data_IF_841795735669
#
_entry.id   IF_841795735669
#
_cell.length_a   1.000
_cell.length_b   1.000
_cell.length_c   1.000
_cell.angle_alpha   90.00
_cell.angle_beta   90.00
_cell.angle_gamma   90.00
#
_symmetry.space_group_name_H-M   'P 1'
#
loop_
_entity.id
_entity.type
_entity.pdbx_description
1 polymer ?
#
# COMPACT_ATOMS: atom_id res chain seq x y z
N UNK A 1 11.94 -15.63 -28.51
CA UNK A 1 12.61 -15.64 -26.64
C UNK A 1 12.34 -14.36 -26.57
N UNK A 2 11.12 -14.63 -25.71
CA UNK A 2 10.56 -12.74 -25.01
C UNK A 2 12.17 -13.11 -23.83
N UNK A 3 12.46 -11.30 -24.45
CA UNK A 3 12.99 -10.63 -22.97
C UNK A 3 12.77 -10.58 -21.77
N UNK A 4 13.53 -10.33 -20.70
CA UNK A 4 12.52 -10.25 -19.64
C UNK A 4 12.29 -8.83 -19.27
N UNK A 5 12.40 -7.56 -20.37
CA UNK A 5 12.02 -6.62 -20.19
C UNK A 5 10.50 -6.75 -21.19
N UNK A 6 10.71 -7.14 -21.95
CA UNK A 6 8.96 -7.92 -22.90
C UNK A 6 7.96 -7.87 -21.88
N UNK A 7 8.20 -9.03 -20.85
CA UNK A 7 7.40 -9.71 -19.98
C UNK A 7 7.06 -8.70 -18.43
N UNK A 8 7.83 -7.89 -18.65
CA UNK A 8 7.90 -6.58 -17.56
C UNK A 8 6.51 -5.94 -17.88
N UNK A 9 7.26 -5.94 -19.35
CA UNK A 9 6.19 -4.66 -20.06
C UNK A 9 5.08 -5.11 -20.34
N UNK A 10 4.86 -6.50 -20.46
CA UNK A 10 3.31 -7.14 -20.81
C UNK A 10 2.48 -7.16 -19.33
N UNK A 11 3.70 -7.31 -18.14
CA UNK A 11 2.81 -7.71 -16.52
C UNK A 11 2.39 -6.04 -16.03
N UNK A 12 3.05 -5.05 -16.61
CA UNK A 12 2.74 -3.60 -15.82
C UNK A 12 1.61 -3.06 -16.93
N UNK A 13 1.90 -3.36 -18.45
CA UNK A 13 0.43 -2.80 -18.86
C UNK A 13 -0.55 -3.85 -19.14
N UNK A 14 -0.99 -4.66 -18.53
CA UNK A 14 -1.82 -6.00 -18.47
C UNK A 14 -1.90 -6.56 -20.13
N UNK A 15 -1.35 -5.99 -20.52
CA UNK A 15 -1.09 -7.01 -22.55
C UNK A 15 -2.15 -7.88 -22.38
N UNK A 16 -1.62 -8.99 -21.63
CA UNK A 16 -2.29 -10.37 -21.93
C UNK A 16 -3.88 -10.55 -20.84
N UNK A 17 -4.40 -9.83 -20.43
CA UNK A 17 -5.28 -9.34 -19.54
C UNK A 17 -7.03 -9.64 -20.22
N UNK A 18 -7.76 -10.70 -19.91
CA UNK A 18 -8.84 -11.09 -20.41
C UNK A 18 -10.03 -9.54 -20.38
N UNK A 19 -10.21 -8.89 -20.76
CA UNK A 19 -10.96 -7.53 -21.15
C UNK A 19 -12.08 -8.23 -22.18
N UNK A 20 -12.28 -8.79 -22.41
CA UNK A 20 -13.91 -9.31 -22.63
C UNK A 20 -14.62 -10.05 -21.66
N UNK A 21 -14.08 -10.65 -20.42
CA UNK A 21 -14.87 -11.22 -19.42
C UNK A 21 -14.96 -10.08 -18.39
N UNK A 22 -15.88 -10.51 -17.27
CA UNK A 22 -16.24 -9.79 -16.49
C UNK A 22 -15.12 -9.68 -15.46
N UNK A 23 -14.80 -8.13 -15.41
CA UNK A 23 -13.82 -7.41 -14.48
C UNK A 23 -13.82 -7.27 -13.31
N UNK A 24 -13.52 -8.02 -12.17
CA UNK A 24 -13.85 -7.88 -10.66
C UNK A 24 -12.50 -7.16 -9.89
N UNK A 25 -12.56 -6.85 -8.94
CA UNK A 25 -11.15 -6.50 -7.91
C UNK A 25 -10.43 -7.33 -7.93
N UNK A 26 -10.89 -8.72 -7.83
CA UNK A 26 -9.69 -9.42 -7.25
C UNK A 26 -9.06 -10.01 -9.06
N UNK A 27 -9.54 -10.02 -9.63
CA UNK A 27 -8.84 -10.30 -11.62
C UNK A 27 -8.26 -9.15 -11.98
N UNK A 28 -8.76 -7.53 -10.99
CA UNK A 28 -7.62 -6.37 -11.77
C UNK A 28 -6.56 -6.42 -10.74
N UNK A 29 -6.83 -6.63 -9.49
CA UNK A 29 -5.85 -6.33 -8.30
C UNK A 29 -5.73 -7.33 -7.38
N UNK A 30 -4.99 -9.00 -7.57
CA UNK A 30 -5.49 -10.00 -7.12
C UNK A 30 -4.09 -9.79 -5.56
N UNK A 31 -3.22 -9.11 -5.99
CA UNK A 31 -2.06 -8.55 -4.59
C UNK A 31 -3.04 -8.37 -3.36
N UNK A 32 -3.89 -7.94 -3.87
CA UNK A 32 -4.76 -7.05 -2.62
C UNK A 32 -4.68 -7.61 -1.96
N UNK A 33 -5.55 -8.99 -2.13
CA UNK A 33 -5.82 -10.18 -0.90
C UNK A 33 -4.65 -10.84 -0.57
N UNK A 34 -3.20 -10.94 -0.95
CA UNK A 34 -2.23 -11.37 -0.46
C UNK A 34 -1.87 -10.40 0.65
N UNK A 35 -1.87 -9.09 0.06
CA UNK A 35 -1.05 -7.92 1.36
C UNK A 35 -2.12 -7.95 2.51
N UNK A 36 -3.27 -8.12 2.43
CA UNK A 36 -4.75 -8.35 3.42
C UNK A 36 -4.22 -9.47 4.52
N UNK A 37 -3.81 -11.06 3.44
CA UNK A 37 -3.45 -11.57 4.12
C UNK A 37 -2.25 -11.75 4.85
N UNK A 38 -1.34 -11.34 4.69
CA UNK A 38 0.16 -11.13 5.19
C UNK A 38 -0.34 -10.01 6.28
N UNK A 39 -1.13 -8.91 6.26
CA UNK A 39 -1.39 -8.13 7.68
C UNK A 39 -2.81 -9.49 8.11
N UNK A 40 -3.02 -10.70 8.05
CA UNK A 40 -3.67 -11.19 9.76
C UNK A 40 -5.14 -11.41 8.80
N UNK A 41 -5.80 -10.85 7.36
CA UNK A 41 -7.14 -10.87 6.70
C UNK A 41 -6.86 -11.76 6.06
N UNK A 42 -7.72 -13.06 6.58
CA UNK A 42 -8.11 -14.09 5.45
C UNK A 42 -9.05 -14.69 4.86
N UNK A 43 -9.41 -14.39 4.35
CA UNK A 43 -10.58 -14.67 3.20
C UNK A 43 -11.30 -16.30 3.08
N UNK A 44 -10.60 -16.71 2.63
CA UNK A 44 -11.28 -18.04 2.83
C UNK A 44 -11.35 -18.80 4.37
N UNK A 45 -10.26 -18.69 5.26
CA UNK A 45 -10.29 -19.74 6.45
C UNK A 45 -10.17 -18.32 7.60
N UNK A 46 -11.61 -17.81 7.72
CA UNK A 46 -11.61 -16.27 8.81
C UNK A 46 -11.72 -16.35 10.06
N UNK A 47 -11.98 -17.55 10.61
CA UNK A 47 -11.72 -17.54 11.83
C UNK A 47 -10.26 -18.40 12.38
N UNK A 48 -9.43 -18.64 11.74
CA UNK A 48 -7.82 -19.22 11.58
C UNK A 48 -7.01 -18.90 12.87
N UNK A 49 -6.70 -18.83 13.49
CA UNK A 49 -6.05 -18.76 14.80
C UNK A 49 -4.33 -18.52 13.92
N UNK A 50 -4.09 -19.13 12.84
CA UNK A 50 -2.94 -18.91 12.30
C UNK A 50 -2.93 -17.36 11.73
N UNK A 51 -3.75 -16.72 11.05
CA UNK A 51 -3.71 -15.42 11.31
C UNK A 51 -2.76 -14.23 11.79
N UNK A 52 -3.00 -14.89 13.28
CA UNK A 52 -2.56 -13.90 14.17
C UNK A 52 -1.00 -14.01 14.19
N UNK A 53 -0.34 -15.52 13.66
CA UNK A 53 1.14 -15.66 14.24
C UNK A 53 2.17 -14.52 13.83
N UNK A 54 1.80 -14.57 12.19
CA UNK A 54 3.14 -13.12 11.71
C UNK A 54 2.78 -12.29 12.39
N UNK A 55 1.34 -11.42 12.54
CA UNK A 55 1.38 -10.39 13.37
C UNK A 55 1.65 -9.65 14.62
N UNK A 56 1.78 -10.85 15.50
CA UNK A 56 2.09 -11.20 16.47
C UNK A 56 3.20 -11.13 17.10
N UNK A 57 4.18 -12.25 15.88
CA UNK A 57 5.69 -12.04 15.98
C UNK A 57 6.10 -11.14 15.85
N UNK A 58 5.73 -10.40 15.14
CA UNK A 58 6.05 -9.42 14.02
C UNK A 58 6.23 -7.93 15.27
N UNK A 59 5.00 -7.83 15.49
CA UNK A 59 4.98 -6.74 16.85
C UNK A 59 5.53 -6.90 18.05
N UNK A 60 6.18 -8.36 18.36
CA UNK A 60 6.41 -8.83 19.73
C UNK A 60 8.15 -8.15 19.30
N UNK A 61 8.88 -8.66 18.37
CA UNK A 61 10.30 -8.63 17.65
C UNK A 61 10.46 -6.67 17.75
N UNK A 62 9.01 -6.05 16.77
CA UNK A 62 9.51 -4.65 16.87
C UNK A 62 9.33 -3.88 18.30
N UNK A 63 8.68 -4.69 19.58
CA UNK A 63 8.46 -4.22 20.83
C UNK A 63 9.93 -4.33 21.46
N UNK A 64 10.45 -5.47 21.39
CA UNK A 64 12.25 -5.48 21.68
C UNK A 64 12.27 -4.23 20.76
N UNK A 65 12.51 -4.34 19.80
CA UNK A 65 13.40 -3.27 19.14
C UNK A 65 13.28 -1.38 19.62
N UNK A 66 11.37 -1.64 19.54
CA UNK A 66 11.31 -0.43 20.04
C UNK A 66 11.90 0.25 21.48
N UNK A 67 12.12 -0.85 22.47
CA UNK A 67 12.55 -0.93 23.38
C UNK A 67 14.16 -0.43 23.47
N UNK A 68 14.40 -0.97 22.60
CA UNK A 68 16.67 -0.84 22.18
C UNK A 68 16.12 1.17 22.04
N UNK A 69 15.41 0.96 20.84
CA UNK A 69 15.89 2.59 20.65
C UNK A 69 15.75 3.33 21.95
N UNK A 70 14.50 2.96 23.06
CA UNK A 70 14.56 4.26 23.85
C UNK A 70 15.91 4.22 24.55
N UNK A 71 16.02 3.26 24.82
CA UNK A 71 17.62 3.02 25.52
C UNK A 71 18.33 3.87 24.71
N UNK A 72 18.60 3.83 23.33
CA UNK A 72 19.89 4.26 22.84
C UNK A 72 19.51 6.11 22.17
N UNK A 73 18.10 6.12 22.28
CA UNK A 73 17.76 8.12 22.32
C UNK A 73 18.52 8.30 23.72
N UNK A 74 18.39 7.66 24.76
CA UNK A 74 18.64 8.48 26.13
C UNK A 74 20.00 8.30 26.10
N UNK A 75 21.13 7.01 25.69
CA UNK A 75 22.34 7.19 25.47
C UNK A 75 22.49 8.81 24.71
N UNK A 76 22.28 8.69 23.51
CA UNK A 76 22.74 9.69 22.74
C UNK A 76 22.34 11.25 23.18
N UNK A 77 21.54 11.53 23.94
CA UNK A 77 20.82 12.55 24.74
C UNK A 77 22.47 12.78 26.13
N UNK A 78 22.27 11.89 26.66
CA UNK A 78 23.57 11.77 27.74
C UNK A 78 24.61 12.00 27.14
N UNK A 79 25.13 11.90 26.35
CA UNK A 79 26.29 11.89 25.57
C UNK A 79 26.95 12.97 24.55
N UNK A 80 25.86 13.80 24.64
CA UNK A 80 25.09 15.25 23.58
C UNK A 80 25.37 14.36 21.93
N UNK A 81 25.72 13.25 21.60
CA UNK A 81 25.05 12.87 20.28
C UNK A 81 23.66 13.20 19.75
N UNK A 82 23.47 14.23 19.64
CA UNK A 82 22.05 14.76 18.86
C UNK A 82 21.62 13.76 17.69
N UNK A 83 23.15 13.57 16.49
CA UNK A 83 23.10 12.92 15.90
C UNK A 83 22.36 12.01 15.34
N UNK A 84 23.11 10.71 16.55
CA UNK A 84 22.76 9.95 16.94
C UNK A 84 21.13 9.15 17.59
N UNK A 85 21.17 10.33 18.60
CA UNK A 85 19.67 10.74 19.37
C UNK A 85 18.84 10.79 17.98
N UNK A 86 18.65 11.56 16.81
CA UNK A 86 17.97 12.00 16.12
C UNK A 86 17.60 10.54 15.23
N UNK A 87 18.87 9.72 14.66
CA UNK A 87 18.50 8.90 13.62
C UNK A 87 17.89 7.76 14.53
N UNK A 88 18.22 7.40 15.93
CA UNK A 88 16.85 6.66 16.67
C UNK A 88 15.79 6.83 17.22
N UNK A 89 15.49 7.93 16.81
CA UNK A 89 13.94 8.73 17.29
C UNK A 89 13.13 8.40 16.00
N UNK A 90 13.57 8.34 14.76
CA UNK A 90 13.38 7.93 13.36
C UNK A 90 12.92 6.40 13.50
N UNK A 91 13.79 5.79 14.31
CA UNK A 91 13.52 4.27 14.36
C UNK A 91 12.26 4.07 14.95
N UNK A 92 12.13 4.80 16.01
CA UNK A 92 11.21 4.79 17.53
C UNK A 92 9.81 4.72 16.67
N UNK A 93 10.03 5.56 16.06
CA UNK A 93 8.57 5.60 14.92
C UNK A 93 8.05 4.88 14.02
N UNK A 94 8.82 4.28 12.75
CA UNK A 94 8.85 3.45 12.16
C UNK A 94 8.82 2.27 12.41
N UNK A 95 9.34 1.61 13.70
CA UNK A 95 9.14 0.38 14.00
C UNK A 95 8.15 0.36 15.34
N UNK A 96 7.65 1.47 16.00
CA UNK A 96 6.38 2.14 16.63
C UNK A 96 5.29 1.45 15.79
N UNK A 97 5.01 1.80 14.15
CA UNK A 97 3.99 2.39 13.82
C UNK A 97 3.74 0.72 13.73
N UNK A 98 4.40 -0.16 13.22
CA UNK A 98 4.13 -1.43 12.78
C UNK A 98 2.69 -1.94 14.09
N UNK A 99 3.49 -2.11 14.84
CA UNK A 99 2.20 -2.42 16.34
C UNK A 99 0.95 -1.41 15.97
N UNK A 100 0.89 -0.32 15.76
CA UNK A 100 -0.42 0.49 15.62
C UNK A 100 -0.87 -0.14 13.91
N UNK A 101 -0.07 -0.43 13.21
CA UNK A 101 -0.72 -0.86 11.62
C UNK A 101 -1.56 -2.09 11.62
N UNK A 102 -0.50 -2.99 12.30
CA UNK A 102 -1.35 -4.28 13.08
C UNK A 102 -2.68 -4.82 13.57
N UNK A 103 -2.65 -4.14 14.79
CA UNK A 103 -3.70 -3.59 15.66
C UNK A 103 -4.77 -2.70 14.87
N UNK A 104 -4.91 -2.45 14.28
CA UNK A 104 -5.43 -1.26 13.44
C UNK A 104 -6.67 -2.09 12.34
N UNK A 105 -5.64 -3.17 11.50
CA UNK A 105 -5.89 -4.05 10.68
C UNK A 105 -6.66 -4.57 11.58
N UNK A 106 -6.58 -5.30 12.20
CA UNK A 106 -7.24 -6.33 13.01
C UNK A 106 -8.15 -6.24 13.74
N UNK A 107 -8.16 -5.24 14.18
CA UNK A 107 -9.41 -4.95 15.35
C UNK A 107 -10.64 -4.19 14.07
N UNK A 108 -10.18 -3.82 13.14
CA UNK A 108 -11.23 -2.97 12.07
C UNK A 108 -11.44 -4.06 11.20
N UNK A 109 -10.93 -5.38 10.84
CA UNK A 109 -10.73 -6.63 10.03
C UNK A 109 -12.44 -6.48 9.24
N UNK A 110 -13.72 -6.13 10.04
CA UNK A 110 -15.00 -6.40 9.02
C UNK A 110 -15.32 -5.00 8.79
N UNK A 111 -14.64 -4.44 8.56
CA UNK A 111 -14.63 -2.63 7.99
C UNK A 111 -13.96 -2.78 6.74
N UNK A 112 -12.76 -3.33 6.31
CA UNK A 112 -11.79 -3.90 5.65
C UNK A 112 -12.83 -4.76 4.77
N UNK A 113 -13.04 -5.92 4.98
CA UNK A 113 -14.01 -6.93 4.53
C UNK A 113 -14.95 -5.97 3.53
N UNK A 114 -16.03 -5.06 4.08
CA UNK A 114 -17.09 -4.11 3.73
C UNK A 114 -16.41 -3.55 2.80
N UNK A 115 -15.00 -2.74 2.66
CA UNK A 115 -13.98 -1.85 1.90
C UNK A 115 -14.13 -2.66 0.27
N UNK A 116 -13.44 -3.61 0.58
CA UNK A 116 -13.09 -4.65 -0.78
C UNK A 116 -14.29 -4.96 -1.07
N UNK A 117 -15.49 -5.25 -0.44
CA UNK A 117 -16.54 -5.59 -1.20
C UNK A 117 -17.30 -4.63 -1.90
N UNK A 118 -17.69 -3.57 -1.23
CA UNK A 118 -17.81 -2.12 -1.91
C UNK A 118 -17.06 -1.99 -3.31
N UNK A 119 -15.64 -1.95 -3.51
CA UNK A 119 -14.72 -1.81 -4.12
C UNK A 119 -15.00 -2.63 -5.70
N UNK A 120 -15.54 -3.94 -4.96
CA UNK A 120 -15.81 -4.71 -6.43
C UNK A 120 -16.91 -5.18 -6.44
N UNK A 121 -17.76 -4.28 -6.07
CA UNK A 121 -19.26 -3.71 -6.42
C UNK A 121 -18.97 -2.91 -7.71
N UNK A 122 -18.28 -1.84 -7.25
CA UNK A 122 -18.27 -0.62 -8.33
C UNK A 122 -17.56 -1.09 -9.54
N UNK A 123 -16.60 -1.97 -9.57
CA UNK A 123 -15.97 -2.98 -10.64
C UNK A 123 -17.15 -3.29 -11.48
N UNK A 124 -17.46 -4.08 -10.89
CA UNK A 124 -18.94 -4.66 -11.40
C UNK A 124 -20.12 -3.98 -12.18
N UNK A 125 -20.50 -3.05 -11.29
CA UNK A 125 -21.16 -1.48 -11.94
C UNK A 125 -20.86 -0.92 -13.07
N UNK A 126 -19.71 -0.43 -13.00
CA UNK A 126 -19.27 0.09 -13.67
C UNK A 126 -18.69 -0.07 -15.25
N UNK A 127 -17.85 -1.69 -14.93
CA UNK A 127 -17.57 -2.52 -16.23
C UNK A 127 -19.25 -2.79 -17.19
N UNK A 128 -20.38 -2.64 -16.58
CA UNK A 128 -21.98 -2.55 -17.44
C UNK A 128 -22.34 -1.38 -17.48
N UNK A 129 -22.07 -0.23 -17.73
CA UNK A 129 -22.27 1.10 -18.22
C UNK A 129 -21.31 1.36 -19.59
N UNK A 130 -22.02 2.92 -19.75
CA UNK A 130 -21.58 2.42 -21.36
C UNK A 130 -19.75 2.53 -21.66
N UNK A 131 -18.99 2.63 -22.73
CA UNK A 131 -17.83 2.79 -22.75
C UNK A 131 -17.05 3.30 -22.46
N UNK A 132 -17.93 4.83 -22.48
CA UNK A 132 -17.10 6.40 -21.89
C UNK A 132 -16.09 6.13 -20.31
N UNK A 133 -17.91 5.75 -19.44
CA UNK A 133 -17.75 5.39 -18.06
C UNK A 133 -16.30 4.11 -17.87
N UNK A 134 -16.61 2.88 -18.47
CA UNK A 134 -16.08 1.86 -18.28
C UNK A 134 -14.58 2.01 -18.49
N UNK A 135 -13.97 2.94 -19.69
CA UNK A 135 -12.58 3.15 -20.39
C UNK A 135 -11.82 3.93 -19.66
N UNK A 136 -12.44 5.40 -19.01
CA UNK A 136 -12.38 6.05 -18.24
C UNK A 136 -11.97 5.41 -16.49
N UNK A 137 -12.52 4.63 -16.57
CA UNK A 137 -12.35 4.02 -15.10
C UNK A 137 -11.22 2.88 -14.81
N UNK A 138 -11.42 1.96 -15.86
CA UNK A 138 -10.38 0.81 -16.41
C UNK A 138 -9.22 1.35 -16.88
N UNK A 139 -8.58 2.73 -17.23
CA UNK A 139 -7.75 3.37 -17.51
C UNK A 139 -6.98 3.70 -16.14
N UNK A 140 -7.77 4.18 -15.10
CA UNK A 140 -7.53 4.87 -13.78
C UNK A 140 -6.81 3.61 -13.13
N UNK A 141 -7.77 2.38 -13.05
CA UNK A 141 -7.24 1.75 -12.19
C UNK A 141 -6.10 0.83 -12.89
N UNK A 142 -5.54 1.12 -14.48
CA UNK A 142 -4.72 0.54 -15.03
C UNK A 142 -3.24 1.61 -14.33
N UNK A 143 -3.41 2.99 -14.10
CA UNK A 143 -2.60 3.82 -13.52
C UNK A 143 -2.23 3.45 -11.96
N UNK A 144 -3.40 3.10 -11.73
CA UNK A 144 -3.00 2.58 -9.93
C UNK A 144 -2.26 1.34 -9.75
N UNK A 145 -2.91 0.32 -10.80
CA UNK A 145 -1.78 -0.79 -11.19
C UNK A 145 -0.62 -0.41 -11.21
N UNK A 146 -0.23 0.34 -11.79
CA UNK A 146 1.57 1.07 -12.36
C UNK A 146 2.16 1.11 -11.17
N UNK A 147 1.66 2.79 -10.50
CA UNK A 147 2.01 3.07 -9.25
C UNK A 147 2.43 2.84 -8.40
N UNK A 148 1.11 1.52 -7.41
CA UNK A 148 1.29 0.64 -6.91
C UNK A 148 2.42 -0.52 -7.26
N UNK A 149 2.64 -0.89 -8.33
CA UNK A 149 3.94 -1.75 -8.41
C UNK A 149 5.30 -0.92 -8.62
N UNK A 150 5.07 0.34 -9.10
CA UNK A 150 6.36 0.76 -8.72
C UNK A 150 6.47 1.35 -7.16
N UNK A 151 5.64 1.56 -6.67
CA UNK A 151 6.09 1.70 -4.76
C UNK A 151 6.33 0.68 -4.32
N UNK A 152 5.98 -0.51 -4.63
CA UNK A 152 7.16 -1.80 -4.24
C UNK A 152 7.98 -1.97 -4.75
N UNK A 153 8.14 -1.74 -6.05
CA UNK A 153 9.90 -1.56 -6.45
C UNK A 153 10.42 -0.57 -6.18
N UNK A 154 10.55 0.68 -5.43
CA UNK A 154 10.97 1.38 -4.36
C UNK A 154 11.19 0.92 -3.04
N UNK A 155 10.26 0.50 -2.72
CA UNK A 155 10.23 -0.13 -1.32
C UNK A 155 11.04 -0.97 -1.66
N UNK A 156 11.65 -2.41 -2.42
CA UNK A 156 12.30 -3.17 -2.55
C UNK A 156 13.92 -2.75 -2.93
N UNK A 157 13.85 -1.50 -3.57
CA UNK A 157 15.04 -1.37 -3.94
C UNK A 157 16.08 -0.47 -2.75
N UNK A 158 14.96 -0.02 -1.80
CA UNK A 158 15.62 0.99 -0.55
C UNK A 158 15.77 -0.14 0.90
N UNK A 159 14.84 -1.18 0.17
CA UNK A 159 15.59 -1.75 1.64
C UNK A 159 16.94 -2.54 1.07
N UNK A 160 16.82 -3.40 -0.25
CA UNK A 160 17.80 -3.94 -0.44
C UNK A 160 19.18 -3.25 -0.42
N UNK A 161 19.29 -1.36 -0.69
CA UNK A 161 20.28 -0.35 -0.61
C UNK A 161 21.00 -1.27 0.66
N UNK A 162 20.08 -0.80 1.82
CA UNK A 162 20.44 -0.55 3.46
C UNK A 162 21.34 -2.24 3.54
N UNK A 163 20.04 -3.21 3.19
CA UNK A 163 21.48 -4.86 3.39
C UNK A 163 22.29 -4.77 2.69
N UNK A 164 22.79 -4.35 1.59
CA UNK A 164 23.93 -4.34 0.50
C UNK A 164 24.85 -2.98 0.81
N UNK A 165 24.40 -2.46 0.90
CA UNK A 165 25.38 -1.45 1.48
C UNK A 165 26.54 -1.76 2.85
N UNK A 166 25.61 -2.20 3.83
CA UNK A 166 26.70 -3.48 5.03
C UNK A 166 27.27 -4.19 4.53
N UNK A 167 26.73 -5.10 3.57
CA UNK A 167 27.15 -6.28 2.93
C UNK A 167 28.54 -6.02 2.19
N UNK A 168 28.20 -4.75 1.01
CA UNK A 168 29.38 -4.46 0.27
C UNK A 168 31.05 -3.99 1.15
N UNK A 169 30.58 -3.37 2.52
CA UNK A 169 31.32 -2.97 3.32
C UNK A 169 31.80 -3.94 4.23
N UNK A 170 31.10 -5.10 4.56
CA UNK A 170 31.92 -6.31 4.98
C UNK A 170 32.58 -7.23 4.15
N UNK A 171 32.14 -7.14 2.93
CA UNK A 171 32.71 -8.16 1.73
C UNK A 171 34.49 -6.99 1.46
N UNK A 172 34.25 -5.70 1.80
CA UNK A 172 35.77 -5.15 1.11
C UNK A 172 36.36 -5.05 2.38
N UNK A 173 35.95 -5.29 4.05
CA UNK A 173 36.84 -5.57 5.01
C UNK A 173 37.45 -6.94 5.00
N UNK A 174 36.76 -7.82 4.40
CA UNK A 174 37.51 -9.50 4.98
C UNK A 174 37.95 -9.72 3.24
N UNK A 175 38.12 -8.98 2.54
CA UNK A 175 38.85 -9.25 1.34
C UNK A 175 39.76 -8.09 0.81
N UNK A 176 40.04 -7.11 1.33
CA UNK A 176 41.06 -6.01 0.68
C UNK A 176 41.59 -5.37 1.95
N UNK A 177 40.78 -5.10 3.35
CA UNK A 177 41.40 -4.46 4.43
C UNK A 177 42.13 -5.13 5.20
N UNK A 178 43.42 -4.20 5.23
CA UNK A 178 45.19 -5.04 6.00
C UNK A 178 44.61 -4.47 7.16
N UNK A 179 45.08 -5.15 7.73
CA UNK A 179 45.15 -5.03 9.35
C UNK A 179 45.43 -4.14 10.23
N UNK A 180 46.12 -3.27 9.57
CA UNK A 180 46.78 -1.85 10.33
C UNK A 180 45.28 -0.59 10.14
N UNK A 181 44.02 -0.87 9.13
CA UNK A 181 43.16 -0.39 8.97
C UNK A 181 42.32 0.08 9.91
N UNK A 182 42.47 -0.99 11.59
CA UNK A 182 41.94 -0.33 12.45
C UNK A 182 39.95 -0.47 12.61
N UNK A 183 39.42 -1.27 11.11
CA UNK A 183 38.06 -0.93 10.70
C UNK A 183 37.06 -1.52 11.70
N UNK A 184 36.28 -0.88 12.12
CA UNK A 184 34.81 -1.33 13.09
C UNK A 184 33.87 -1.78 12.11
N UNK A 185 33.39 -3.68 12.15
CA UNK A 185 32.04 -3.95 11.38
C UNK A 185 31.01 -2.92 11.38
N UNK A 186 30.58 -2.74 10.60
CA UNK A 186 29.41 -1.60 10.38
C UNK A 186 27.99 -2.62 11.16
N UNK A 187 27.01 -1.77 11.42
CA UNK A 187 25.49 -2.53 11.65
C UNK A 187 24.68 -1.45 10.42
N UNK A 188 23.79 -2.34 10.12
CA UNK A 188 22.69 -1.98 9.43
C UNK A 188 22.29 -0.17 10.40
N UNK A 189 21.67 -0.41 11.41
CA UNK A 189 21.35 0.66 11.65
C UNK A 189 22.14 0.93 13.45
N UNK A 190 22.57 1.89 13.65
CA UNK A 190 23.14 2.10 14.74
C UNK A 190 22.60 1.98 15.83
N UNK A 191 23.32 1.09 16.78
CA UNK A 191 22.98 0.35 18.08
C UNK A 191 24.33 0.40 19.45
N UNK A 192 23.91 0.65 20.39
CA UNK A 192 24.57 1.14 21.72
C UNK A 192 24.18 -0.03 23.03
N UNK A 193 24.97 -0.93 23.92
CA UNK A 193 24.81 -1.45 24.96
C UNK A 193 25.78 -1.34 26.18
N UNK A 194 25.04 -0.98 27.42
CA UNK A 194 25.96 -0.56 28.73
C UNK A 194 27.24 -0.86 28.89
N UNK A 195 27.35 -2.40 28.58
CA UNK A 195 28.69 -2.76 28.89
C UNK A 195 29.06 -4.30 27.99
N UNK A 196 28.39 -3.81 26.33
CA UNK A 196 28.97 -4.82 25.30
C UNK A 196 29.11 -3.80 23.89
N UNK A 197 30.33 -4.31 23.30
CA UNK A 197 30.41 -3.16 22.15
C UNK A 197 29.56 -4.35 20.81
N UNK A 198 28.45 -4.23 20.50
CA UNK A 198 28.19 -5.32 19.46
C UNK A 198 28.75 -5.37 17.95
N UNK A 199 29.63 -3.96 17.73
CA UNK A 199 30.63 -4.17 16.69
C UNK A 199 31.99 -5.12 17.47
N UNK A 200 32.29 -5.40 17.97
CA UNK A 200 33.51 -6.39 18.42
C UNK A 200 33.36 -7.76 19.08
N UNK A 201 31.98 -7.63 19.67
CA UNK A 201 31.46 -9.08 20.40
C UNK A 201 30.52 -10.24 19.32
N UNK A 202 30.74 -11.60 19.58
CA UNK A 202 30.01 -12.27 18.90
C UNK A 202 28.71 -12.37 18.94
N UNK A 203 28.27 -11.15 19.59
CA UNK A 203 26.76 -10.67 19.87
C UNK A 203 26.14 -10.06 18.02
N UNK A 204 27.03 -9.38 17.56
CA UNK A 204 26.90 -8.80 16.11
C UNK A 204 26.83 -9.72 15.44
N UNK A 205 26.74 -10.34 14.66
CA UNK A 205 26.10 -11.55 13.67
C UNK A 205 24.41 -11.60 14.43
N UNK A 206 24.24 -11.96 15.71
CA UNK A 206 22.43 -11.52 16.04
C UNK A 206 22.14 -10.50 15.97
N UNK A 207 22.89 -9.44 16.34
CA UNK A 207 21.75 -7.86 16.18
C UNK A 207 22.10 -7.71 14.53
N UNK A 208 22.61 -8.10 14.09
CA UNK A 208 23.40 -7.76 12.21
C UNK A 208 21.44 -8.71 11.25
N UNK A 209 21.25 -10.04 12.34
CA UNK A 209 20.48 -11.14 11.70
C UNK A 209 19.16 -10.19 11.85
N UNK A 210 18.89 -9.43 13.80
CA UNK A 210 17.65 -8.91 13.73
C UNK A 210 17.40 -7.66 13.01
N UNK A 211 18.22 -7.22 12.74
CA UNK A 211 18.33 -5.58 11.16
C UNK A 211 17.75 -5.50 10.39
N UNK A 212 18.21 -7.41 9.90
CA UNK A 212 17.92 -7.52 8.86
C UNK A 212 16.10 -7.72 8.61
N UNK A 213 16.32 -8.78 9.87
CA UNK A 213 14.71 -9.37 9.91
C UNK A 213 13.46 -8.39 10.28
N UNK A 214 13.88 -7.30 11.23
CA UNK A 214 13.81 -5.73 11.09
C UNK A 214 12.84 -4.83 9.64
N UNK A 215 13.91 -5.24 8.79
CA UNK A 215 13.31 -4.31 7.78
C UNK A 215 12.55 -5.20 6.77
N UNK A 216 12.79 -6.42 6.66
CA UNK A 216 11.72 -7.26 6.28
C UNK A 216 10.11 -7.05 7.16
N UNK A 217 10.29 -6.98 8.29
CA UNK A 217 8.86 -6.41 8.96
C UNK A 217 8.39 -5.28 8.01
N UNK A 218 9.29 -4.24 8.82
CA UNK A 218 9.00 -3.07 8.00
C UNK A 218 8.80 -2.74 6.92
N UNK A 219 8.98 -3.77 5.61
CA UNK A 219 8.49 -3.85 4.37
C UNK A 219 7.28 -4.04 4.16
N UNK A 220 7.09 -5.56 5.37
CA UNK A 220 5.89 -6.49 4.60
C UNK A 220 4.75 -5.42 5.70
N UNK A 221 4.77 -4.87 6.60
CA UNK A 221 3.90 -4.20 7.43
C UNK A 221 3.93 -2.29 7.00
N UNK A 222 4.33 -1.30 6.94
CA UNK A 222 4.63 0.53 6.74
C UNK A 222 4.17 -0.18 5.09
N UNK A 223 5.38 -0.72 4.62
CA UNK A 223 5.45 -0.60 3.22
C UNK A 223 3.98 -1.10 2.66
N UNK A 224 3.74 -2.15 2.66
CA UNK A 224 2.32 -2.78 2.33
C UNK A 224 0.51 -2.32 2.82
N UNK A 225 0.83 -1.49 4.12
CA UNK A 225 0.10 -0.62 4.61
C UNK A 225 0.30 0.80 3.64
N UNK A 226 0.80 1.49 3.38
CA UNK A 226 0.70 2.34 2.59
C UNK A 226 0.35 2.35 0.81
N UNK A 227 0.58 1.30 0.27
CA UNK A 227 0.18 0.81 -0.92
C UNK A 227 -1.01 0.22 -0.95
N UNK A 228 -1.85 -0.06 0.46
CA UNK A 228 -3.31 -0.30 0.73
C UNK A 228 -4.16 1.29 0.87
N UNK A 229 -3.28 2.00 1.11
CA UNK A 229 -3.46 3.60 1.59
C UNK A 229 -4.00 4.22 0.42
N UNK A 230 -2.80 4.03 -0.53
CA UNK A 230 -2.70 4.88 -1.96
C UNK A 230 -3.68 4.15 -2.77
N UNK A 231 -3.85 2.82 -3.12
CA UNK A 231 -4.47 2.04 -3.88
C UNK A 231 -6.27 2.44 -3.21
N UNK A 232 -6.85 2.41 -2.14
CA UNK A 232 -7.89 2.92 -2.09
C UNK A 232 -8.03 4.50 -2.20
N UNK A 233 -7.48 5.39 -1.65
CA UNK A 233 -7.48 6.68 -1.93
C UNK A 233 -7.51 6.86 -3.80
N UNK A 234 -6.44 6.26 -4.37
CA UNK A 234 -6.72 6.70 -5.57
C UNK A 234 -7.89 5.70 -6.77
N UNK A 235 -8.46 5.00 -5.98
CA UNK A 235 -10.00 4.34 -6.29
C UNK A 235 -10.98 5.44 -6.67
N UNK A 236 -11.07 6.14 -4.85
CA UNK A 236 -12.54 6.92 -4.79
C UNK A 236 -11.61 8.24 -5.49
N UNK A 237 -10.51 8.26 -5.81
CA UNK A 237 -10.19 9.50 -6.71
C UNK A 237 -10.98 9.18 -8.41
N UNK A 238 -10.32 7.98 -8.89
CA UNK A 238 -10.82 7.51 -9.99
C UNK A 238 -12.55 7.36 -9.94
N UNK A 239 -12.92 6.99 -8.99
CA UNK A 239 -14.61 7.39 -8.67
C UNK A 239 -14.73 8.88 -8.96
N UNK A 240 -14.51 9.88 -8.36
CA UNK A 240 -14.78 10.67 -8.51
C UNK A 240 -14.51 11.33 -10.19
N UNK A 241 -13.67 10.88 -10.82
CA UNK A 241 -13.88 11.36 -12.30
C UNK A 241 -14.90 10.99 -13.13
N UNK A 242 -15.28 9.91 -13.11
CA UNK A 242 -16.32 8.94 -13.33
C UNK A 242 -17.89 9.89 -13.08
N UNK A 243 -17.82 10.58 -12.26
CA UNK A 243 -18.98 11.32 -11.23
C UNK A 243 -18.94 12.56 -12.52
N UNK A 244 -17.70 13.03 -12.43
CA UNK A 244 -17.71 14.46 -13.14
C UNK A 244 -17.99 14.20 -14.44
N UNK A 245 -18.28 13.13 -15.18
CA UNK A 245 -18.23 12.61 -16.64
C UNK A 245 -20.14 12.59 -16.48
N UNK A 246 -20.50 11.83 -15.64
CA UNK A 246 -21.81 11.84 -15.50
C UNK A 246 -22.57 13.26 -15.18
N UNK A 247 -21.89 14.28 -14.25
CA UNK A 247 -22.35 15.44 -14.11
C UNK A 247 -22.38 16.32 -15.35
N UNK A 248 -21.82 16.06 -16.49
CA UNK A 248 -21.37 16.76 -17.62
C UNK A 248 -22.30 16.21 -18.81
N UNK A 249 -21.95 15.08 -18.39
CA UNK A 249 -23.42 13.88 -19.65
C UNK A 249 -25.27 14.67 -19.02
N UNK A 250 -25.15 15.30 -17.91
CA UNK A 250 -26.64 15.14 -17.01
C UNK A 250 -27.33 15.86 -17.70
N UNK A 251 -26.94 17.21 -18.95
CA UNK A 251 -28.13 17.61 -19.54
C UNK A 251 -27.71 17.38 -20.88
N UNK A 252 -26.89 16.73 -21.26
CA UNK A 252 -26.38 16.44 -22.61
C UNK A 252 -27.35 15.66 -23.83
N UNK A 253 -28.11 16.29 -25.02
CA UNK A 253 -29.02 15.60 -25.71
C UNK A 253 -30.73 16.11 -25.31
N UNK A 254 -30.62 16.71 -23.96
CA UNK A 254 -32.30 16.68 -23.53
C UNK A 254 -32.21 17.71 -24.09
N UNK A 255 -34.09 18.14 -24.80
CA UNK A 255 -34.07 19.41 -25.40
C UNK A 255 -34.96 20.17 -24.39
N UNK A 256 -33.85 21.31 -24.32
CA UNK A 256 -33.86 22.57 -23.65
C UNK A 256 -35.23 23.61 -23.64
N UNK A 257 -36.10 23.21 -25.05
CA UNK A 257 -37.06 24.25 -25.48
C UNK A 257 -38.81 23.96 -24.47
N UNK A 258 -38.10 22.37 -24.24
CA UNK A 258 -39.35 21.83 -22.89
C UNK A 258 -39.69 22.38 -22.02
N UNK A 259 -38.95 23.38 -21.50
CA UNK A 259 -38.92 23.69 -20.41
C UNK A 259 -40.10 24.42 -20.04
N UNK A 260 -40.30 25.34 -21.77
CA UNK A 260 -41.82 26.18 -21.94
C UNK A 260 -43.06 25.40 -22.02
N UNK A 261 -43.20 24.26 -21.96
CA UNK A 261 -44.00 23.84 -22.26
C UNK A 261 -44.78 23.49 -20.79
N UNK A 262 -46.21 22.70 -20.78
CA UNK A 262 -46.78 22.47 -19.72
C UNK A 262 -46.32 21.55 -19.04
N UNK A 263 -46.26 21.25 -17.61
CA UNK A 263 -46.18 20.35 -16.74
C UNK A 263 -46.27 19.27 -17.30
N UNK A 264 -47.74 18.82 -17.94
CA UNK A 264 -48.31 17.86 -18.19
C UNK A 264 -47.74 17.25 -19.68
N UNK A 265 -47.38 18.30 -20.60
CA UNK A 265 -46.80 17.93 -21.95
C UNK A 265 -46.15 16.11 -21.94
N UNK A 266 -46.15 15.64 -22.54
CA UNK A 266 -45.43 14.31 -22.70
C UNK A 266 -43.60 14.59 -22.79
N UNK A 267 -43.59 15.38 -23.75
CA UNK A 267 -42.01 15.69 -24.04
C UNK A 267 -41.40 16.56 -22.60
N UNK A 268 -42.24 17.44 -22.07
CA UNK A 268 -41.86 17.50 -20.49
C UNK A 268 -41.62 16.07 -19.97
N UNK A 269 -42.42 15.66 -19.27
CA UNK A 269 -42.69 14.73 -18.99
C UNK A 269 -41.03 13.35 -18.99
N UNK A 270 -40.96 13.52 -20.49
CA UNK A 270 -39.77 12.17 -21.11
C UNK A 270 -38.63 13.04 -20.33
N UNK A 271 -38.17 14.01 -20.80
CA UNK A 271 -37.39 14.82 -20.60
C UNK A 271 -36.96 14.57 -18.49
N UNK A 272 -37.94 15.10 -17.83
CA UNK A 272 -37.83 14.66 -16.73
C UNK A 272 -38.03 13.52 -16.12
N UNK A 273 -37.80 12.92 -16.92
CA UNK A 273 -38.02 11.47 -16.35
C UNK A 273 -36.11 10.86 -16.40
N UNK A 274 -36.02 11.01 -17.51
CA UNK A 274 -34.30 10.95 -18.21
C UNK A 274 -33.42 11.54 -17.33
N UNK A 275 -33.97 12.77 -16.85
CA UNK A 275 -32.99 13.81 -15.83
C UNK A 275 -33.02 12.85 -14.68
N UNK A 276 -33.98 12.70 -14.05
CA UNK A 276 -34.31 12.16 -12.32
C UNK A 276 -33.28 10.56 -12.69
N UNK A 277 -33.70 9.60 -14.14
CA UNK A 277 -32.71 8.48 -13.58
C UNK A 277 -31.22 9.01 -13.61
N UNK A 278 -30.50 9.95 -14.38
CA UNK A 278 -28.94 10.29 -14.80
C UNK A 278 -28.47 10.92 -12.89
N UNK A 279 -29.56 11.67 -12.21
CA UNK A 279 -29.60 12.52 -11.27
C UNK A 279 -29.41 11.49 -10.10
N UNK A 280 -30.61 10.23 -10.37
CA UNK A 280 -30.17 9.08 -9.26
C UNK A 280 -28.87 8.26 -9.22
N UNK A 281 -28.73 8.13 -10.61
CA UNK A 281 -27.16 7.56 -10.89
C UNK A 281 -26.28 8.58 -10.08
N UNK A 282 -25.89 9.80 -9.92
CA UNK A 282 -24.80 10.80 -10.19
C UNK A 282 -25.12 10.47 -8.36
N UNK A 283 -26.47 10.48 -7.74
CA UNK A 283 -26.82 10.77 -6.10
C UNK A 283 -26.29 9.38 -5.56
N UNK A 284 -25.90 8.23 -6.75
CA UNK A 284 -25.88 6.82 -5.99
C UNK A 284 -24.31 6.53 -5.91
N UNK A 285 -23.69 7.38 -7.05
CA UNK A 285 -22.11 7.43 -6.75
C UNK A 285 -21.43 8.20 -5.74
N UNK A 286 -22.19 9.52 -5.79
CA UNK A 286 -21.92 10.37 -4.19
C UNK A 286 -22.05 9.76 -2.75
N UNK A 287 -22.81 8.63 -2.64
CA UNK A 287 -23.25 8.29 -1.50
C UNK A 287 -22.21 6.79 -1.49
N UNK A 288 -22.20 6.55 -2.73
CA UNK A 288 -20.76 5.53 -2.52
C UNK A 288 -19.59 5.80 -1.86
N UNK A 289 -19.45 7.11 -2.37
CA UNK A 289 -17.75 8.09 -1.72
C UNK A 289 -17.71 8.77 -0.55
N UNK A 290 -18.68 9.42 -0.31
CA UNK A 290 -19.46 9.85 0.63
C UNK A 290 -19.73 9.41 1.93
#
# INVERSE_FOLDING_TARGET
>A
MKTLISTAKAFLYKKDFEWDKEITLQNFHPQLQIFFAINGVFFNNRESNIRFIFPVLSSLITLVAVAFQIFFIWHGISINDYGFATECFCYFFILGSVGIVYSSVLLNRLKVFKLLHNMNKDFLFICKLKAEYRDTFLTGQLLIWRLCWSWIGFIIFVSALYVSNTMLYLLYQSTLATQDEHMIRPLIFPMWLPEDDPYRTPNYEIFLSLEVVLIYVVVLTFGLYVYILFHLLLHYYNLMDVILIALEELFDGLDESVVALPREDPRRVAVQNELNIRMAQIVRWHLSVF
#
